data_IF_980985028342
#
_entry.id   IF_980985028342
#
_cell.length_a   1.000
_cell.length_b   1.000
_cell.length_c   1.000
_cell.angle_alpha   90.00
_cell.angle_beta   90.00
_cell.angle_gamma   90.00
#
_symmetry.space_group_name_H-M   'P 1'
#
loop_
_entity.id
_entity.type
_entity.pdbx_description
1 polymer ?
#
# COMPACT_ATOMS: atom_id res chain seq x y z
N UNK A 1 -15.01 1.83 23.17
CA UNK A 1 -13.91 1.27 22.62
C UNK A 1 -13.16 1.78 21.54
N UNK A 2 -14.29 1.46 20.15
CA UNK A 2 -13.75 1.14 18.89
C UNK A 2 -13.42 2.48 18.20
N UNK A 3 -13.14 3.73 18.56
CA UNK A 3 -12.91 5.23 18.41
C UNK A 3 -11.32 5.11 18.99
N UNK A 4 -11.61 4.36 20.68
CA UNK A 4 -10.10 4.64 21.08
C UNK A 4 -9.11 3.93 20.31
N UNK A 5 -8.98 2.59 20.14
CA UNK A 5 -7.74 1.75 19.73
C UNK A 5 -7.39 2.32 18.03
N UNK A 6 -8.61 3.00 17.01
CA UNK A 6 -8.55 3.55 16.15
C UNK A 6 -7.65 5.10 16.37
N UNK A 7 -7.82 5.98 17.50
CA UNK A 7 -7.22 7.01 17.85
C UNK A 7 -5.60 6.80 18.19
N UNK A 8 -5.09 5.46 19.01
CA UNK A 8 -3.97 4.75 19.50
C UNK A 8 -3.28 4.44 17.62
N UNK A 9 -3.99 3.89 17.57
CA UNK A 9 -3.34 3.24 15.75
C UNK A 9 -3.12 4.61 14.92
N UNK A 10 -3.68 5.70 15.08
CA UNK A 10 -3.87 6.91 13.79
C UNK A 10 -2.91 7.27 14.94
N UNK A 11 -2.26 7.70 16.22
CA UNK A 11 -0.91 8.32 16.72
C UNK A 11 -0.09 7.90 16.83
N UNK A 12 -0.04 6.17 16.55
CA UNK A 12 1.21 5.84 16.84
C UNK A 12 1.83 6.03 15.15
N UNK A 13 0.91 5.73 14.46
CA UNK A 13 1.04 5.48 12.81
C UNK A 13 1.74 7.15 12.59
N UNK A 14 0.83 8.03 12.96
CA UNK A 14 1.35 9.23 12.41
C UNK A 14 2.99 9.84 13.40
N UNK A 15 3.06 9.47 14.32
CA UNK A 15 4.40 9.33 15.48
C UNK A 15 5.10 8.79 14.95
N UNK A 16 5.43 7.54 13.96
CA UNK A 16 6.13 7.09 13.13
C UNK A 16 6.37 7.85 12.42
N UNK A 17 5.40 7.97 11.02
CA UNK A 17 5.84 8.80 10.06
C UNK A 17 6.47 10.17 10.10
N UNK A 18 5.81 10.83 11.44
CA UNK A 18 7.06 11.84 11.87
C UNK A 18 8.61 11.75 11.95
N UNK A 19 8.48 10.65 12.97
CA UNK A 19 10.11 10.69 13.81
C UNK A 19 11.14 10.01 12.58
N UNK A 20 10.39 8.99 11.74
CA UNK A 20 10.98 7.86 10.94
C UNK A 20 11.88 9.10 9.61
N UNK A 21 11.44 9.88 8.76
CA UNK A 21 12.19 11.01 8.43
C UNK A 21 13.06 11.61 8.85
N UNK A 22 12.52 11.88 10.21
CA UNK A 22 14.11 12.80 11.12
C UNK A 22 15.19 11.95 11.58
N UNK A 23 14.83 10.54 11.89
CA UNK A 23 16.04 9.54 12.29
C UNK A 23 16.66 9.40 11.03
N UNK A 24 16.05 9.24 10.00
CA UNK A 24 16.91 8.83 8.87
C UNK A 24 18.28 9.71 8.81
N UNK A 25 17.33 11.34 8.38
CA UNK A 25 18.38 12.77 8.64
C UNK A 25 19.78 12.75 9.44
N UNK A 26 19.39 11.96 10.63
CA UNK A 26 20.35 12.04 11.88
C UNK A 26 21.55 10.90 11.66
N UNK A 27 20.91 10.06 10.42
CA UNK A 27 22.46 8.67 9.96
C UNK A 27 22.34 8.20 11.37
N UNK A 28 21.56 7.69 12.14
CA UNK A 28 21.14 7.21 13.27
C UNK A 28 20.90 5.56 13.22
N UNK A 29 20.23 4.81 12.37
CA UNK A 29 19.54 3.84 11.34
C UNK A 29 21.02 2.79 10.94
N UNK A 30 20.85 1.69 12.02
CA UNK A 30 21.48 0.57 11.35
C UNK A 30 20.32 -0.19 10.20
N UNK A 31 21.08 -1.09 9.44
CA UNK A 31 20.26 -1.44 7.82
C UNK A 31 19.10 -2.27 8.50
N UNK A 32 18.69 -2.50 9.42
CA UNK A 32 17.31 -3.50 9.74
C UNK A 32 16.41 -2.27 10.60
N UNK A 33 17.01 -1.10 10.66
CA UNK A 33 16.15 -0.01 11.66
C UNK A 33 15.20 0.78 10.19
N UNK A 34 15.97 0.33 9.75
CA UNK A 34 15.47 1.11 7.71
C UNK A 34 15.03 0.44 7.07
N UNK A 35 15.07 -1.00 7.23
CA UNK A 35 13.88 -1.70 6.94
C UNK A 35 12.75 -1.68 7.36
N UNK A 36 12.61 -1.80 8.80
CA UNK A 36 11.42 -1.66 9.39
C UNK A 36 10.48 -0.13 9.11
N UNK A 37 11.26 0.93 9.29
CA UNK A 37 10.29 2.06 8.63
C UNK A 37 9.46 2.13 7.47
N UNK A 38 11.04 1.63 6.55
CA UNK A 38 10.28 1.51 5.23
C UNK A 38 9.30 0.46 4.81
N UNK A 39 9.05 -0.22 5.90
CA UNK A 39 8.03 -1.70 5.98
C UNK A 39 6.98 -1.10 6.45
N UNK A 40 7.04 -0.11 7.55
CA UNK A 40 6.16 0.79 8.36
C UNK A 40 5.04 1.98 8.26
N UNK A 41 6.28 2.51 6.99
CA UNK A 41 6.06 3.70 5.93
C UNK A 41 4.54 2.79 4.67
N UNK A 42 5.40 1.39 4.38
CA UNK A 42 4.52 0.85 2.83
C UNK A 42 3.05 0.07 3.69
N UNK A 43 3.06 0.02 5.13
CA UNK A 43 1.65 -0.17 5.52
C UNK A 43 0.67 0.36 5.65
N UNK A 44 1.40 2.10 6.27
CA UNK A 44 0.40 3.10 6.27
C UNK A 44 -0.66 3.38 5.07
N UNK A 45 0.54 3.84 3.55
CA UNK A 45 0.09 4.37 2.55
C UNK A 45 -0.90 2.98 1.63
N UNK A 46 -0.62 1.71 2.06
CA UNK A 46 -1.35 0.90 1.50
C UNK A 46 -2.88 0.84 2.30
N UNK A 47 -2.62 0.95 3.57
CA UNK A 47 -3.70 1.32 4.58
C UNK A 47 -4.90 2.47 3.92
N UNK A 48 -4.29 3.53 3.87
CA UNK A 48 -4.76 4.67 2.90
C UNK A 48 -5.46 4.44 1.54
N UNK A 49 -4.58 3.86 0.97
CA UNK A 49 -5.18 3.57 -0.61
C UNK A 49 -6.56 2.62 -0.51
N UNK A 50 -6.69 2.17 0.36
CA UNK A 50 -8.22 0.85 0.85
C UNK A 50 -8.72 1.87 0.66
N UNK A 51 -8.68 3.45 1.34
CA UNK A 51 -9.87 4.22 1.16
C UNK A 51 -10.50 4.49 -0.19
N UNK A 52 -9.82 4.53 -0.62
CA UNK A 52 -10.25 5.09 -2.69
C UNK A 52 -11.20 3.47 -3.03
N UNK A 53 -11.09 2.29 -2.02
CA UNK A 53 -11.82 1.42 -2.67
C UNK A 53 -13.68 1.72 -1.92
N UNK A 54 -13.72 2.43 -1.10
CA UNK A 54 -14.80 2.65 -0.67
C UNK A 54 -15.37 4.01 -1.09
N UNK A 55 -14.52 4.39 -2.15
CA UNK A 55 -15.71 5.60 -3.00
C UNK A 55 -16.20 4.91 -3.97
N UNK A 56 -17.44 5.94 -4.14
CA UNK A 56 -18.61 5.71 -4.97
C UNK A 56 -18.19 5.81 -6.05
N UNK A 57 -17.19 5.73 -7.57
CA UNK A 57 -16.99 5.58 -8.19
C UNK A 57 -16.53 3.88 -9.33
N UNK A 58 -17.12 4.31 -10.55
CA UNK A 58 -16.27 3.25 -11.46
C UNK A 58 -14.91 2.71 -11.62
N UNK A 59 -14.23 3.87 -11.02
CA UNK A 59 -12.78 3.87 -11.70
C UNK A 59 -12.36 3.76 -10.50
N UNK A 60 -13.04 3.21 -8.95
CA UNK A 60 -12.24 2.68 -7.61
C UNK A 60 -10.91 2.09 -8.02
N UNK A 61 -11.65 0.74 -8.91
CA UNK A 61 -10.59 -0.37 -8.69
C UNK A 61 -9.10 0.05 -9.25
N UNK A 62 -9.17 0.40 -10.79
CA UNK A 62 -8.32 0.80 -11.62
C UNK A 62 -7.52 2.02 -11.13
N UNK A 63 -7.86 3.18 -9.62
CA UNK A 63 -7.40 4.09 -9.02
C UNK A 63 -6.47 3.68 -8.44
N UNK A 64 -7.16 2.33 -7.43
CA UNK A 64 -6.71 1.56 -6.29
C UNK A 64 -5.28 0.83 -6.99
N UNK A 65 -5.27 0.52 -7.97
CA UNK A 65 -4.50 -0.24 -8.35
C UNK A 65 -3.42 0.30 -8.79
N UNK A 66 -3.84 1.87 -9.67
CA UNK A 66 -2.87 2.57 -9.69
C UNK A 66 -1.96 3.13 -8.24
N UNK A 67 -2.73 3.56 -7.77
CA UNK A 67 -2.31 4.20 -6.39
C UNK A 67 -1.54 2.72 -5.56
N UNK A 68 -1.46 1.54 -5.59
CA UNK A 68 -0.91 0.62 -5.39
C UNK A 68 0.70 0.63 -5.82
N UNK A 69 0.28 0.62 -6.84
CA UNK A 69 1.28 0.59 -8.24
C UNK A 69 2.65 1.48 -7.45
N UNK A 70 2.26 2.85 -7.67
CA UNK A 70 2.69 4.37 -7.34
C UNK A 70 3.73 4.01 -5.82
N UNK A 71 2.86 3.65 -4.89
CA UNK A 71 3.17 3.61 -3.67
C UNK A 71 4.36 2.24 -3.35
N UNK A 72 3.63 1.25 -4.29
CA UNK A 72 4.93 0.32 -4.52
C UNK A 72 6.64 0.64 -4.99
N UNK A 73 6.11 1.29 -6.45
CA UNK A 73 7.18 1.64 -6.38
C UNK A 73 8.42 3.22 -5.81
N UNK A 74 7.64 3.76 -5.23
CA UNK A 74 8.01 5.00 -4.33
C UNK A 74 9.07 4.44 -3.06
N UNK A 75 8.44 3.59 -2.81
CA UNK A 75 8.75 2.61 -1.48
C UNK A 75 10.17 2.02 -1.76
N UNK A 76 9.95 0.80 -2.90
CA UNK A 76 11.41 -0.05 -3.83
C UNK A 76 12.20 1.36 -4.40
N UNK A 77 12.19 2.17 -4.49
CA UNK A 77 12.93 3.29 -5.19
C UNK A 77 14.04 3.75 -3.88
N UNK A 78 12.87 4.20 -2.67
CA UNK A 78 13.50 4.96 -1.81
C UNK A 78 14.44 3.67 -0.70
N UNK A 79 14.10 2.38 -1.35
CA UNK A 79 14.67 1.59 -0.75
C UNK A 79 16.09 1.03 -1.32
N UNK A 80 15.81 1.28 -2.85
CA UNK A 80 17.15 1.08 -3.43
C UNK A 80 18.28 2.07 -3.26
N UNK A 81 17.75 3.03 -3.16
CA UNK A 81 18.47 4.41 -2.91
C UNK A 81 19.18 4.18 -1.36
N UNK A 82 18.47 4.22 -0.14
CA UNK A 82 18.43 4.19 1.06
C UNK A 82 20.08 3.05 1.10
N UNK A 83 20.31 1.58 0.72
CA UNK A 83 21.08 0.97 0.36
C UNK A 83 21.77 0.30 -0.13
N UNK A 84 21.40 1.20 -1.92
CA UNK A 84 22.75 0.80 -2.75
C UNK A 84 23.26 1.94 -3.17
N UNK A 85 22.43 2.95 -3.00
CA UNK A 85 23.20 4.76 -3.18
C UNK A 85 22.77 4.98 -4.53
N UNK A 86 22.20 4.06 -5.62
CA UNK A 86 22.43 4.52 -6.94
C UNK A 86 20.67 3.76 -7.20
N UNK A 87 20.13 4.47 -8.24
CA UNK A 87 18.32 3.86 -8.46
C UNK A 87 18.32 3.38 -9.70
N UNK A 88 18.57 1.83 -10.16
CA UNK A 88 18.24 1.39 -11.26
C UNK A 88 16.74 1.55 -11.28
N UNK A 89 15.80 2.14 -11.70
CA UNK A 89 14.95 2.45 -12.54
C UNK A 89 14.09 0.84 -13.20
N UNK A 90 15.03 0.99 -14.35
CA UNK A 90 14.92 0.07 -15.43
C UNK A 90 14.56 -1.81 -14.80
N UNK A 91 15.79 -1.75 -13.73
CA UNK A 91 15.71 -3.65 -13.24
C UNK A 91 14.29 -3.21 -12.26
N UNK A 92 14.14 -2.15 -11.91
CA UNK A 92 13.51 -1.91 -10.63
C UNK A 92 11.76 -2.15 -11.31
N UNK A 93 11.23 -1.47 -12.24
CA UNK A 93 9.89 -1.69 -13.11
C UNK A 93 10.00 -3.21 -13.73
N UNK A 94 11.23 -3.52 -14.32
CA UNK A 94 11.64 -4.98 -14.76
C UNK A 94 11.25 -6.31 -13.80
N UNK A 95 11.14 -5.89 -12.65
CA UNK A 95 10.64 -6.96 -11.74
C UNK A 95 9.43 -6.38 -10.82
N UNK A 96 9.00 -5.20 -10.48
CA UNK A 96 7.83 -4.76 -10.33
C UNK A 96 6.37 -4.58 -10.70
N UNK A 97 6.67 -4.97 -11.99
CA UNK A 97 5.63 -5.26 -13.28
C UNK A 97 4.75 -6.18 -13.09
N UNK A 98 5.87 -7.49 -13.32
CA UNK A 98 5.61 -8.45 -13.32
C UNK A 98 4.81 -9.22 -11.88
N UNK A 99 5.63 -8.70 -11.35
CA UNK A 99 4.96 -9.49 -9.67
C UNK A 99 3.92 -8.70 -9.21
N UNK A 100 3.42 -7.32 -9.31
CA UNK A 100 2.42 -6.55 -9.25
C UNK A 100 1.38 -7.52 -10.29
N UNK A 101 1.34 -7.52 -11.30
CA UNK A 101 0.28 -8.43 -12.66
C UNK A 101 0.19 -9.95 -11.81
N UNK A 102 1.00 -10.48 -10.97
CA UNK A 102 0.43 -11.66 -11.05
C UNK A 102 -0.09 -11.59 -8.97
N UNK A 103 0.42 -11.00 -8.43
CA UNK A 103 -0.39 -10.60 -7.23
C UNK A 103 -2.04 -9.95 -7.18
N UNK A 104 -2.46 -9.14 -8.55
CA UNK A 104 -3.57 -8.84 -9.06
C UNK A 104 -4.18 -10.07 -9.20
N UNK A 105 -3.28 -10.93 -10.32
CA UNK A 105 -4.31 -11.77 -10.58
C UNK A 105 -4.58 -12.97 -9.67
N UNK A 106 -3.62 -13.43 -8.75
CA UNK A 106 -3.71 -14.33 -8.12
C UNK A 106 -5.31 -13.87 -7.12
N UNK A 107 -5.49 -12.27 -6.69
CA UNK A 107 -6.46 -12.01 -6.00
C UNK A 107 -7.56 -12.21 -7.02
N UNK A 108 -7.41 -11.44 -7.84
CA UNK A 108 -9.28 -11.86 -9.09
C UNK A 108 -9.09 -13.25 -9.14
N UNK A 109 -8.54 -14.17 -9.09
CA UNK A 109 -8.71 -15.88 -8.63
C UNK A 109 -9.18 -16.18 -7.68
N UNK A 110 -8.40 -15.84 -6.20
CA UNK A 110 -9.35 -15.57 -4.85
C UNK A 110 -10.61 -15.27 -4.87
N UNK A 111 -11.37 -14.16 -5.81
CA UNK A 111 -12.41 -13.26 -5.60
C UNK A 111 -13.29 -14.21 -6.27
N UNK A 112 -12.75 -14.61 -7.40
CA UNK A 112 -13.69 -15.34 -8.42
C UNK A 112 -13.97 -16.94 -7.99
N UNK A 113 -13.38 -17.60 -7.61
CA UNK A 113 -13.54 -18.61 -6.92
C UNK A 113 -13.82 -19.10 -5.25
N UNK A 114 -12.84 -17.88 -4.61
CA UNK A 114 -13.19 -17.97 -3.25
C UNK A 114 -13.72 -16.88 -2.55
N UNK A 115 -13.87 -15.52 -3.25
CA UNK A 115 -15.10 -15.20 -2.46
C UNK A 115 -16.31 -15.32 -3.01
N UNK A 116 -16.93 -15.39 -2.02
CA UNK A 116 -18.25 -15.23 -2.27
C UNK A 116 -18.83 -13.46 -1.88
N UNK A 117 -18.35 -13.14 -2.99
CA UNK A 117 -18.94 -11.48 -3.57
C UNK A 117 -21.02 -11.96 -3.50
N UNK A 118 -21.54 -11.31 -2.35
CA UNK A 118 -22.85 -11.28 -2.42
C UNK A 118 -23.16 -10.32 -3.37
N UNK A 119 -23.71 -10.62 -4.41
CA UNK A 119 -24.14 -9.66 -5.33
C UNK A 119 -25.11 -8.77 -4.48
N UNK A 120 -24.52 -7.51 -4.75
CA UNK A 120 -25.21 -6.65 -4.36
C UNK A 120 -26.63 -6.42 -5.27
N UNK A 121 -27.56 -6.70 -4.43
CA UNK A 121 -28.87 -6.76 -5.14
C UNK A 121 -28.85 -6.65 -6.88
N UNK A 122 -29.03 -7.46 -7.46
CA UNK A 122 -30.50 -7.48 -8.09
C UNK A 122 -31.18 -7.77 -7.67
N UNK A 123 -32.00 -6.57 -8.30
CA UNK A 123 -33.46 -6.16 -7.30
C UNK A 123 -33.84 -5.21 -6.46
N UNK A 124 -33.02 -3.78 -6.64
CA UNK A 124 -34.09 -2.62 -6.34
C UNK A 124 -34.83 -2.07 -7.86
N UNK A 125 -35.49 -3.51 -8.61
CA UNK A 125 -37.50 -3.62 -8.51
C UNK A 125 -37.39 -1.67 -9.14
N UNK A 126 -37.57 -2.01 -10.98
CA UNK A 126 -38.59 -1.94 -11.50
C UNK A 126 -40.39 -1.87 -10.62
N UNK A 127 -40.60 -0.94 -10.24
CA UNK A 127 -41.34 0.13 -10.28
C UNK A 127 -41.36 1.53 -10.52
#
# INVERSE_FOLDING_TARGET
MKNTFRNIFLSVGLGALIFTPMLIIDNGFNETMKSVVIWLTASILYGLSFAILNWKSILRIPLHFLTCFAITLFIRCGYSYFISGEIHFKKLLAVTVPVFIAVYALLFLYIRYFGNIPQREKNETKD
#
